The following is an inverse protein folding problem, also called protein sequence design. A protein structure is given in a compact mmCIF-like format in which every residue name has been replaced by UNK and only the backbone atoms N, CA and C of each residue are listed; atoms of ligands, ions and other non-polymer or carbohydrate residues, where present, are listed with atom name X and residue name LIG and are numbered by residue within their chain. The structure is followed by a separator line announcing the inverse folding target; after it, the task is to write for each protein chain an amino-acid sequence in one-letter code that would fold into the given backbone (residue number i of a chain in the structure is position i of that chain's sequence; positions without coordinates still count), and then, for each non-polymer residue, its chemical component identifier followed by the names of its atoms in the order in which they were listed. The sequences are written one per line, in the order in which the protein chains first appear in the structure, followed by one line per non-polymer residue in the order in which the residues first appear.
data_IF_226764105878
#
_entry.id   IF_226764105878
#
_cell.length_a   1.000
_cell.length_b   1.000
_cell.length_c   1.000
_cell.angle_alpha   90.00
_cell.angle_beta   90.00
_cell.angle_gamma   90.00
#
_symmetry.space_group_name_H-M   'P 1'
#
loop_
_entity.id
_entity.type
_entity.pdbx_description
1 polymer ?
#
# COMPACT_ATOMS: atom_id res chain seq x y z
N UNK A 1 30.87 69.73 4.95
CA UNK A 1 30.20 71.15 5.14
C UNK A 1 28.80 71.17 4.92
N UNK A 2 27.53 71.58 5.83
CA UNK A 2 26.37 71.66 5.41
C UNK A 2 26.24 72.86 6.57
N UNK A 3 25.01 73.84 6.04
CA UNK A 3 23.93 74.03 6.38
C UNK A 3 22.89 74.10 6.11
N UNK A 4 21.71 74.31 6.67
CA UNK A 4 20.20 74.25 6.25
C UNK A 4 18.95 74.83 6.39
N UNK A 5 17.51 74.30 6.17
CA UNK A 5 16.30 74.92 7.02
C UNK A 5 15.64 75.74 6.63
N UNK A 6 14.40 75.26 6.32
CA UNK A 6 13.40 76.27 6.82
C UNK A 6 11.88 76.93 5.62
N UNK A 7 11.03 77.04 5.48
CA UNK A 7 9.71 76.12 6.29
C UNK A 7 8.67 76.37 5.98
N UNK A 8 7.35 75.89 6.06
CA UNK A 8 5.92 75.93 6.20
C UNK A 8 5.48 76.21 4.70
N UNK A 9 3.97 76.26 5.20
CA UNK A 9 3.56 75.16 5.87
C UNK A 9 1.65 75.46 4.93
N UNK A 10 0.51 73.96 5.29
CA UNK A 10 -0.69 73.54 5.69
C UNK A 10 -1.85 74.72 5.14
N UNK A 11 -2.89 74.37 5.26
CA UNK A 11 -3.81 73.14 4.32
C UNK A 11 -5.40 74.54 4.76
N UNK A 12 -6.88 73.55 3.53
CA UNK A 12 -7.40 72.41 3.86
C UNK A 12 -8.86 72.63 3.10
N UNK A 13 -9.19 71.14 2.76
CA UNK A 13 -10.86 70.98 3.00
C UNK A 13 -11.53 70.12 1.48
N UNK A 14 -11.46 68.97 1.04
CA UNK A 14 -12.63 68.18 0.85
C UNK A 14 -14.16 68.91 1.02
N UNK A 15 -14.76 67.77 -0.12
CA UNK A 15 -15.66 66.52 0.23
C UNK A 15 -15.65 65.66 -0.85
N UNK A 16 -16.54 64.76 -0.42
CA UNK A 16 -16.93 63.38 -1.21
C UNK A 16 -17.99 63.45 -2.13
N UNK A 17 -18.49 62.16 -2.99
CA UNK A 17 -19.52 61.56 -3.55
C UNK A 17 -20.05 62.03 -5.02
N UNK A 18 -19.81 61.46 -5.68
CA UNK A 18 -21.21 60.74 -6.87
C UNK A 18 -20.29 59.79 -7.58
N UNK A 19 -21.13 58.88 -7.96
CA UNK A 19 -21.51 57.27 -8.36
C UNK A 19 -21.87 57.84 -10.11
N UNK A 20 -21.00 57.11 -10.87
CA UNK A 20 -21.56 56.71 -12.23
C UNK A 20 -21.05 55.90 -12.76
N UNK A 21 -21.76 54.74 -12.86
CA UNK A 21 -22.17 53.47 -13.47
C UNK A 21 -21.31 53.34 -14.90
N UNK A 22 -20.44 52.66 -15.45
CA UNK A 22 -20.53 52.54 -17.08
C UNK A 22 -21.55 51.17 -17.08
N UNK A 23 -21.91 51.34 -18.54
CA UNK A 23 -23.24 50.49 -19.25
C UNK A 23 -22.89 49.04 -19.04
N UNK A 24 -23.89 48.44 -18.97
CA UNK A 24 -24.25 47.07 -19.29
C UNK A 24 -23.83 47.21 -20.73
N UNK A 25 -24.12 45.52 -20.74
CA UNK A 25 -24.22 44.87 -22.61
C UNK A 25 -22.84 44.82 -23.46
N UNK A 26 -21.98 44.01 -23.08
CA UNK A 26 -21.77 42.46 -24.18
C UNK A 26 -21.89 41.16 -23.49
N UNK A 27 -23.33 40.19 -23.33
CA UNK A 27 -22.71 39.36 -22.97
C UNK A 27 -22.79 38.02 -24.12
N UNK A 28 -21.30 37.35 -23.97
CA UNK A 28 -20.93 36.59 -24.56
C UNK A 28 -21.62 35.05 -24.01
N UNK A 29 -22.51 34.59 -23.98
CA UNK A 29 -22.93 33.08 -22.85
C UNK A 29 -22.08 32.33 -22.95
N UNK A 30 -21.34 31.63 -22.33
CA UNK A 30 -21.31 30.04 -22.69
C UNK A 30 -22.21 29.41 -22.64
N UNK A 31 -22.16 28.39 -24.24
CA UNK A 31 -23.58 27.45 -24.48
C UNK A 31 -23.59 26.48 -23.10
N UNK A 32 -24.62 26.01 -22.67
CA UNK A 32 -24.90 25.27 -21.54
C UNK A 32 -24.70 23.65 -22.73
N UNK A 33 -24.07 22.44 -21.95
CA UNK A 33 -24.18 21.32 -22.02
C UNK A 33 -22.27 21.00 -23.12
N UNK A 34 -21.56 20.63 -21.58
CA UNK A 34 -20.63 19.33 -21.55
C UNK A 34 -21.23 18.58 -20.82
N UNK A 35 -21.53 17.23 -21.27
CA UNK A 35 -22.36 16.16 -19.95
C UNK A 35 -20.50 15.74 -19.42
N UNK A 36 -20.63 16.13 -17.73
CA UNK A 36 -19.68 14.94 -17.43
C UNK A 36 -18.30 14.67 -17.15
N UNK A 37 -17.20 15.51 -17.64
CA UNK A 37 -16.01 14.94 -17.59
C UNK A 37 -15.64 14.91 -16.20
N UNK A 38 -15.61 14.08 -15.56
CA UNK A 38 -14.72 14.20 -13.99
C UNK A 38 -13.24 14.46 -14.89
N UNK A 39 -12.34 15.47 -14.59
CA UNK A 39 -11.53 16.17 -14.34
C UNK A 39 -10.74 15.30 -13.00
N UNK A 40 -10.58 14.29 -13.07
CA UNK A 40 -10.13 13.47 -11.89
C UNK A 40 -8.40 14.24 -12.64
N UNK A 41 -8.46 15.28 -11.90
CA UNK A 41 -6.71 15.82 -12.00
C UNK A 41 -5.88 14.50 -11.47
N UNK A 42 -4.85 13.82 -12.71
CA UNK A 42 -4.09 13.15 -12.57
C UNK A 42 -3.00 13.35 -11.78
N UNK A 43 -3.36 13.67 -10.20
CA UNK A 43 -2.96 13.74 -9.18
C UNK A 43 -1.88 12.54 -8.62
N UNK A 44 -2.95 11.29 -9.12
CA UNK A 44 -1.75 10.06 -8.48
C UNK A 44 -0.61 9.59 -9.81
N UNK A 45 -0.36 9.97 -10.27
CA UNK A 45 0.89 9.28 -11.55
C UNK A 45 2.16 10.02 -10.54
N UNK A 46 2.63 8.69 -10.12
CA UNK A 46 4.54 9.11 -9.90
C UNK A 46 4.79 9.60 -10.98
N UNK A 47 5.10 10.56 -10.64
CA UNK A 47 6.18 11.63 -11.79
C UNK A 47 7.75 10.77 -11.63
N UNK A 48 8.60 10.72 -12.29
CA UNK A 48 9.93 10.38 -12.28
C UNK A 48 10.57 10.75 -11.38
N UNK A 49 10.69 12.08 -10.76
CA UNK A 49 11.01 13.13 -9.58
C UNK A 49 10.48 12.71 -9.01
N UNK A 50 9.15 12.06 -8.29
CA UNK A 50 8.74 11.42 -7.51
C UNK A 50 9.01 10.45 -6.71
N UNK A 51 9.29 9.48 -7.94
CA UNK A 51 10.08 8.42 -7.17
C UNK A 51 11.25 8.42 -6.59
N UNK A 52 11.97 9.33 -7.11
CA UNK A 52 13.50 9.45 -6.35
C UNK A 52 13.36 10.05 -5.74
N UNK A 53 12.55 10.90 -4.71
CA UNK A 53 12.22 11.77 -3.55
C UNK A 53 11.50 10.47 -2.63
N UNK A 54 11.19 9.65 -2.76
CA UNK A 54 10.38 8.57 -2.23
C UNK A 54 11.88 7.63 -0.60
N UNK A 55 11.55 7.87 0.41
CA UNK A 55 12.69 7.60 1.70
C UNK A 55 12.14 6.56 2.16
N UNK A 56 12.11 5.53 2.10
CA UNK A 56 12.24 4.28 3.05
C UNK A 56 12.59 4.47 4.08
N UNK A 57 11.52 4.07 5.27
CA UNK A 57 12.03 4.19 6.44
C UNK A 57 12.85 2.67 6.77
N UNK A 58 14.46 2.49 7.92
CA UNK A 58 15.00 1.02 8.22
C UNK A 58 13.95 0.48 8.62
N UNK A 59 14.69 -0.72 8.58
CA UNK A 59 13.50 -1.94 8.99
C UNK A 59 14.19 -1.79 10.74
N UNK A 60 12.90 -1.90 11.53
CA UNK A 60 13.56 -1.43 12.70
C UNK A 60 13.88 -2.39 13.58
N UNK A 61 15.01 -2.40 14.59
CA UNK A 61 15.91 -3.51 15.46
C UNK A 61 15.33 -5.25 14.99
N UNK A 62 15.81 -6.26 15.00
CA UNK A 62 15.50 -7.48 14.61
C UNK A 62 14.82 -8.17 13.12
N UNK A 63 14.17 -7.28 12.65
CA UNK A 63 14.26 -7.33 11.41
C UNK A 63 14.98 -7.21 10.40
N UNK A 64 15.04 -8.85 9.01
CA UNK A 64 15.83 -8.27 8.03
C UNK A 64 15.03 -7.33 6.87
N UNK A 65 15.60 -6.46 6.58
CA UNK A 65 14.89 -5.50 5.86
C UNK A 65 14.86 -5.73 4.10
N UNK A 66 14.82 -5.09 3.08
CA UNK A 66 15.19 -5.08 1.90
C UNK A 66 16.33 -4.86 1.89
N UNK A 67 16.99 -5.07 1.19
CA UNK A 67 18.55 -4.65 0.19
C UNK A 67 18.49 -3.09 0.19
N UNK A 68 19.06 -2.43 0.73
CA UNK A 68 19.07 -1.03 -0.02
C UNK A 68 19.72 -0.78 -0.69
N UNK A 69 20.57 -1.52 -1.55
CA UNK A 69 21.36 -1.13 -2.81
C UNK A 69 20.72 -2.02 -3.88
N UNK A 70 19.79 -2.93 -4.17
CA UNK A 70 19.00 -3.84 -4.53
C UNK A 70 17.44 -2.75 -5.22
N UNK A 71 17.09 -2.07 -3.78
CA UNK A 71 15.75 -1.49 -3.59
C UNK A 71 16.49 0.22 -4.49
N UNK A 72 17.76 0.53 -4.43
CA UNK A 72 18.00 1.95 -5.02
C UNK A 72 18.34 1.17 -6.56
N UNK A 73 18.51 0.34 -7.05
CA UNK A 73 19.13 -0.59 -8.67
C UNK A 73 17.80 -0.81 -9.16
N UNK A 74 16.59 -1.27 -8.31
CA UNK A 74 14.83 -0.85 -8.72
C UNK A 74 14.39 0.25 -9.56
N UNK A 75 14.64 0.94 -7.88
CA UNK A 75 14.17 2.77 -8.21
C UNK A 75 14.94 3.36 -9.52
N UNK A 76 16.07 3.28 -9.60
CA UNK A 76 16.90 4.25 -10.77
C UNK A 76 15.94 2.99 -12.08
N UNK A 77 15.94 1.76 -12.08
CA UNK A 77 15.26 0.95 -13.38
C UNK A 77 13.62 2.00 -13.68
N UNK A 78 12.97 1.95 -12.47
CA UNK A 78 11.26 2.07 -12.56
C UNK A 78 11.63 3.63 -13.21
N UNK A 79 12.43 4.52 -12.66
CA UNK A 79 12.58 6.27 -12.91
C UNK A 79 12.90 6.58 -14.18
N UNK A 80 13.65 5.30 -15.08
CA UNK A 80 14.31 5.14 -16.08
C UNK A 80 13.17 4.78 -17.31
N UNK A 81 12.47 4.25 -16.72
CA UNK A 81 10.77 3.27 -17.80
C UNK A 81 9.49 4.21 -17.56
N UNK A 82 10.13 5.06 -16.30
CA UNK A 82 8.81 5.99 -16.50
C UNK A 82 8.87 7.44 -17.45
N UNK A 83 10.40 7.78 -17.66
CA UNK A 83 10.56 8.89 -17.75
C UNK A 83 10.92 7.87 -19.65
N UNK A 84 11.11 7.46 -20.04
CA UNK A 84 10.56 6.72 -20.91
C UNK A 84 9.21 6.84 -21.57
N UNK A 85 7.99 6.14 -20.77
CA UNK A 85 6.83 5.97 -20.86
C UNK A 85 6.46 7.77 -20.80
N UNK A 86 6.81 8.22 -20.24
CA UNK A 86 6.64 10.25 -20.27
C UNK A 86 6.94 10.47 -21.76
N UNK A 87 8.11 10.46 -22.07
CA UNK A 87 8.54 10.80 -23.54
C UNK A 87 7.56 10.21 -24.60
N UNK A 88 7.48 9.08 -24.37
CA UNK A 88 6.37 7.91 -25.67
C UNK A 88 5.35 9.12 -25.84
N UNK A 89 4.84 9.11 -24.17
CA UNK A 89 3.13 9.65 -24.03
C UNK A 89 2.85 11.19 -24.74
N UNK A 90 3.91 11.93 -24.77
CA UNK A 90 3.97 12.91 -24.92
C UNK A 90 4.15 13.09 -26.51
N UNK A 91 5.23 12.30 -27.20
CA UNK A 91 5.55 12.15 -28.48
C UNK A 91 4.10 11.83 -29.31
N UNK A 92 3.64 10.94 -29.34
CA UNK A 92 2.14 10.42 -28.82
C UNK A 92 0.82 11.45 -29.15
N UNK A 93 1.09 12.31 -28.31
CA UNK A 93 0.05 13.44 -27.94
C UNK A 93 -0.01 14.22 -29.11
N UNK A 94 1.52 14.98 -29.29
CA UNK A 94 1.98 15.59 -30.09
C UNK A 94 1.51 15.57 -31.87
N UNK A 95 1.92 13.63 -31.51
CA UNK A 95 1.40 13.05 -32.67
C UNK A 95 -0.24 13.39 -33.07
N UNK A 96 -1.06 12.65 -32.24
CA UNK A 96 -2.11 12.81 -32.13
C UNK A 96 -2.80 14.46 -32.26
N UNK A 97 -2.32 15.18 -31.99
CA UNK A 97 -2.35 16.84 -31.94
C UNK A 97 -2.03 16.88 -33.71
N UNK A 98 -1.37 16.81 -33.76
CA UNK A 98 -1.00 16.89 -35.33
C UNK A 98 -2.11 16.33 -36.59
N UNK A 99 -2.56 15.32 -36.10
CA UNK A 99 -3.14 14.34 -37.21
C UNK A 99 -4.85 14.99 -36.82
N UNK A 100 -4.75 15.72 -35.47
CA UNK A 100 -6.25 16.23 -35.55
C UNK A 100 -6.39 17.73 -35.93
N UNK A 101 -5.22 18.75 -35.97
CA UNK A 101 -5.15 19.61 -36.85
C UNK A 101 -5.43 19.47 -38.94
N UNK A 102 -4.55 18.76 -39.05
CA UNK A 102 -4.77 17.73 -40.80
C UNK A 102 -6.03 17.43 -40.99
N UNK A 103 -6.59 16.82 -40.06
CA UNK A 103 -8.04 16.30 -40.29
C UNK A 103 -8.86 17.49 -40.22
N UNK A 104 -9.05 18.57 -38.72
CA UNK A 104 -9.36 19.91 -38.80
C UNK A 104 -9.46 21.06 -40.44
N UNK A 105 -8.04 20.83 -40.55
CA UNK A 105 -7.50 21.88 -42.02
C UNK A 105 -8.29 21.19 -43.12
N UNK A 106 -8.24 19.76 -42.83
CA UNK A 106 -9.22 18.97 -44.37
C UNK A 106 -10.64 19.14 -44.35
N UNK A 107 -11.22 19.24 -42.85
CA UNK A 107 -12.13 19.32 -42.78
C UNK A 107 -13.29 20.78 -42.71
N UNK A 108 -12.12 21.65 -42.57
CA UNK A 108 -12.70 22.93 -42.66
C UNK A 108 -13.43 23.78 -44.50
N UNK A 109 -12.39 22.81 -45.23
CA UNK A 109 -12.98 23.29 -47.15
C UNK A 109 -14.05 22.34 -47.20
N UNK A 110 -15.28 21.92 -46.64
CA UNK A 110 -16.60 21.13 -46.56
C UNK A 110 -16.98 20.48 -45.82
N UNK A 111 -18.01 21.58 -45.06
CA UNK A 111 -19.05 20.96 -43.75
C UNK A 111 -19.18 19.69 -45.02
N UNK A 112 -19.17 18.13 -43.93
CA UNK A 112 -20.00 16.88 -44.40
C UNK A 112 -20.98 17.20 -44.15
N UNK A 113 -22.15 16.60 -45.52
CA UNK A 113 -23.34 16.64 -45.45
C UNK A 113 -24.22 15.70 -44.08
N UNK A 114 -25.00 16.13 -43.37
CA UNK A 114 -25.44 15.97 -42.37
C UNK A 114 -25.58 14.06 -42.21
N UNK A 115 -25.82 13.44 -43.40
CA UNK A 115 -26.05 11.75 -43.93
C UNK A 115 -25.29 11.64 -43.81
N UNK A 116 -23.75 12.14 -44.29
CA UNK A 116 -22.14 11.48 -44.14
C UNK A 116 -21.57 11.42 -42.26
N UNK A 117 -21.94 12.91 -42.06
CA UNK A 117 -21.68 13.10 -40.35
C UNK A 117 -22.55 11.92 -39.62
N UNK A 118 -23.58 11.26 -39.75
CA UNK A 118 -24.15 10.16 -39.18
C UNK A 118 -23.63 8.94 -39.99
N UNK A 119 -23.10 8.83 -40.59
CA UNK A 119 -22.62 6.82 -41.13
C UNK A 119 -20.92 7.34 -40.40
N UNK A 120 -20.45 8.54 -40.56
CA UNK A 120 -18.94 8.14 -40.05
C UNK A 120 -19.23 7.98 -38.58
N UNK A 121 -19.88 8.41 -37.46
CA UNK A 121 -20.55 8.55 -36.43
C UNK A 121 -20.41 7.01 -36.10
N UNK A 122 -21.37 6.25 -37.02
CA UNK A 122 -21.92 4.71 -36.55
C UNK A 122 -20.71 3.89 -37.09
N UNK A 123 -20.10 4.31 -37.82
CA UNK A 123 -18.49 3.68 -37.79
C UNK A 123 -17.88 3.58 -37.12
N UNK A 124 -17.44 4.57 -36.42
CA UNK A 124 -16.74 4.88 -34.89
C UNK A 124 -16.86 4.29 -34.02
N UNK A 125 -18.30 4.09 -33.89
CA UNK A 125 -19.31 3.56 -32.60
C UNK A 125 -19.26 2.15 -32.83
N UNK A 126 -19.33 1.56 -34.24
CA UNK A 126 -19.05 0.20 -34.41
C UNK A 126 -17.19 -0.24 -33.96
N UNK A 127 -16.80 0.59 -34.48
CA UNK A 127 -15.04 -0.01 -34.28
C UNK A 127 -14.63 0.57 -33.19
N UNK A 128 -15.16 1.55 -32.05
CA UNK A 128 -15.32 1.11 -31.07
C UNK A 128 -15.83 0.38 -29.97
N UNK A 129 -16.95 -0.13 -30.02
CA UNK A 129 -17.50 -1.28 -29.30
C UNK A 129 -16.60 -2.32 -29.80
N UNK A 130 -16.76 -2.96 -31.58
CA UNK A 130 -15.42 -4.04 -31.21
C UNK A 130 -14.17 -4.03 -30.65
N UNK A 131 -13.80 -3.36 -30.64
CA UNK A 131 -12.47 -2.52 -29.42
C UNK A 131 -12.73 -2.98 -28.25
N UNK A 132 -13.86 -2.51 -27.70
CA UNK A 132 -14.22 -2.96 -26.70
C UNK A 132 -14.65 -4.41 -25.78
N UNK A 133 -15.34 -4.98 -26.89
CA UNK A 133 -15.43 -6.31 -26.84
C UNK A 133 -14.02 -6.74 -26.96
N UNK A 134 -13.21 -6.77 -27.79
CA UNK A 134 -12.05 -7.27 -27.56
C UNK A 134 -10.93 -7.05 -25.92
N UNK A 135 -11.23 -5.95 -25.70
CA UNK A 135 -10.62 -5.54 -24.21
C UNK A 135 -11.35 -6.36 -23.30
N UNK A 136 -12.39 -6.32 -23.10
CA UNK A 136 -13.18 -7.22 -22.75
C UNK A 136 -12.99 -8.64 -22.16
N UNK A 137 -12.82 -9.58 -23.86
CA UNK A 137 -12.49 -10.99 -23.87
C UNK A 137 -10.59 -11.09 -23.05
N UNK A 138 -10.28 -9.81 -23.70
CA UNK A 138 -8.57 -10.21 -23.00
C UNK A 138 -8.56 -9.68 -21.46
N UNK A 139 -8.84 -8.87 -20.89
CA UNK A 139 -9.12 -9.15 -19.73
C UNK A 139 -9.66 -10.22 -18.91
N UNK A 140 -10.66 -10.58 -19.57
CA UNK A 140 -11.45 -12.13 -18.89
C UNK A 140 -10.47 -13.46 -19.13
N UNK A 141 -9.77 -13.16 -20.20
CA UNK A 141 -8.75 -14.26 -20.44
C UNK A 141 -7.43 -13.76 -19.46
N UNK A 142 -7.14 -13.04 -19.50
CA UNK A 142 -5.57 -12.49 -18.07
C UNK A 142 -6.31 -12.99 -16.84
N UNK A 143 -7.49 -12.17 -16.60
CA UNK A 143 -8.22 -13.00 -15.00
C UNK A 143 -7.85 -14.26 -14.92
N UNK A 144 -8.74 -14.92 -16.02
CA UNK A 144 -8.63 -16.25 -15.42
C UNK A 144 -6.86 -17.27 -15.48
N UNK A 145 -5.78 -16.64 -16.25
CA UNK A 145 -4.34 -17.32 -16.31
C UNK A 145 -4.20 -16.50 -15.02
N UNK A 146 -4.39 -15.58 -14.12
CA UNK A 146 -3.91 -14.98 -13.28
C UNK A 146 -4.11 -16.16 -12.21
N UNK A 147 -5.91 -15.69 -11.95
CA UNK A 147 -6.71 -16.98 -10.80
C UNK A 147 -5.90 -18.20 -11.15
N UNK A 148 -5.72 -19.20 -12.29
CA UNK A 148 -5.27 -20.19 -12.62
C UNK A 148 -3.78 -20.32 -12.04
N UNK A 149 -3.13 -19.50 -12.18
CA UNK A 149 -1.12 -19.34 -11.25
C UNK A 149 -1.56 -19.06 -10.28
N UNK A 150 -2.47 -18.08 -9.32
CA UNK A 150 -2.73 -18.24 -7.82
C UNK A 150 -3.08 -19.20 -7.40
N UNK A 151 -3.68 -20.17 -7.93
CA UNK A 151 -4.14 -21.14 -7.21
C UNK A 151 -3.35 -22.41 -7.25
N UNK A 152 -2.08 -22.62 -8.31
CA UNK A 152 -0.88 -23.54 -8.30
C UNK A 152 -0.05 -23.07 -7.79
N UNK A 153 -0.05 -21.51 -7.29
CA UNK A 153 1.11 -20.87 -6.37
C UNK A 153 0.77 -21.29 -5.36
N UNK A 154 -0.41 -21.15 -5.06
CA UNK A 154 -1.08 -21.77 -3.39
C UNK A 154 -1.38 -23.01 -3.13
N UNK A 155 -1.43 -23.63 -3.99
CA UNK A 155 -1.21 -25.38 -4.01
C UNK A 155 0.51 -25.87 -3.65
N UNK A 156 1.30 -25.18 -4.18
CA UNK A 156 2.79 -25.41 -4.15
C UNK A 156 3.11 -25.17 -2.78
N UNK A 157 2.59 -23.56 -2.19
CA UNK A 157 2.78 -23.21 -1.19
C UNK A 157 2.68 -24.30 -0.06
N UNK A 158 1.11 -24.54 0.28
CA UNK A 158 0.34 -25.50 1.13
C UNK A 158 1.05 -26.91 1.02
N UNK A 159 1.53 -27.75 -0.39
CA UNK A 159 2.33 -29.06 -0.62
C UNK A 159 3.86 -28.68 0.19
N UNK A 160 4.26 -27.56 0.40
CA UNK A 160 5.40 -27.29 0.65
C UNK A 160 5.53 -27.18 2.25
N UNK A 161 4.76 -26.60 2.51
CA UNK A 161 4.29 -26.47 4.33
C UNK A 161 4.21 -27.76 4.52
N UNK A 162 2.83 -28.30 4.15
CA UNK A 162 2.61 -29.92 4.48
C UNK A 162 3.93 -30.47 4.55
N UNK A 163 4.66 -30.78 3.78
CA UNK A 163 5.48 -31.33 3.55
C UNK A 163 6.91 -30.81 4.72
N UNK A 164 6.95 -30.01 5.29
CA UNK A 164 7.78 -29.38 6.21
C UNK A 164 7.06 -29.84 7.89
N UNK A 165 5.78 -29.77 7.88
CA UNK A 165 4.80 -30.09 9.26
C UNK A 165 5.27 -31.79 9.30
N UNK A 166 5.22 -32.74 8.04
CA UNK A 166 5.79 -33.79 8.22
C UNK A 166 6.53 -34.32 8.63
N UNK A 167 7.47 -33.79 8.19
CA UNK A 167 8.97 -33.89 8.58
C UNK A 167 9.38 -33.16 10.18
N UNK A 168 8.46 -32.41 10.56
CA UNK A 168 8.70 -31.79 11.56
C UNK A 168 7.91 -32.68 12.80
N UNK A 169 7.12 -33.26 12.51
CA UNK A 169 6.30 -34.30 13.12
C UNK A 169 6.91 -35.70 13.34
N UNK A 170 7.40 -35.62 12.51
CA UNK A 170 8.44 -36.89 12.40
C UNK A 170 9.95 -36.83 13.08
N UNK A 171 10.48 -36.13 12.98
CA UNK A 171 11.60 -35.81 14.09
C UNK A 171 11.26 -35.63 15.25
N UNK A 172 10.26 -34.66 15.86
CA UNK A 172 9.55 -35.09 16.94
C UNK A 172 9.48 -35.86 17.72
N UNK A 173 8.64 -37.42 16.87
CA UNK A 173 8.44 -38.36 17.41
C UNK A 173 9.77 -39.26 17.86
N UNK A 174 10.56 -39.38 16.51
CA UNK A 174 11.72 -39.84 16.66
C UNK A 174 12.53 -39.67 18.12
N UNK A 175 12.71 -38.08 18.57
CA UNK A 175 13.00 -37.12 19.72
C UNK A 175 12.18 -38.25 20.47
N UNK A 176 11.32 -38.03 20.74
CA UNK A 176 9.74 -38.30 21.69
C UNK A 176 10.19 -39.78 22.58
N UNK A 177 10.72 -40.64 21.14
CA UNK A 177 10.97 -42.11 21.46
C UNK A 177 12.56 -42.31 22.22
N UNK A 178 13.43 -41.85 21.45
CA UNK A 178 14.52 -41.77 22.22
C UNK A 178 14.45 -41.19 23.26
N UNK A 179 14.24 -40.37 24.07
CA UNK A 179 13.46 -39.80 25.65
C UNK A 179 13.10 -41.06 26.11
N UNK A 180 12.15 -41.60 25.52
CA UNK A 180 11.36 -42.71 26.22
C UNK A 180 12.17 -43.55 26.37
N UNK A 181 13.00 -44.19 25.42
CA UNK A 181 13.86 -45.17 25.55
C UNK A 181 14.91 -45.02 26.63
N UNK A 182 15.41 -43.86 26.54
CA UNK A 182 16.71 -43.73 27.69
C UNK A 182 15.80 -43.97 28.58
N UNK A 183 14.60 -43.24 28.98
CA UNK A 183 14.57 -43.38 30.71
C UNK A 183 14.00 -44.97 30.88
N UNK A 184 13.48 -45.60 29.97
CA UNK A 184 12.98 -46.94 30.20
C UNK A 184 14.50 -47.55 30.68
N UNK A 185 15.96 -47.29 30.21
CA UNK A 185 16.63 -48.01 30.32
C UNK A 185 17.31 -47.59 31.18
N UNK A 186 17.22 -46.10 32.15
CA UNK A 186 17.31 -45.61 33.23
C UNK A 186 16.43 -46.51 34.33
N UNK A 187 15.27 -46.84 34.13
CA UNK A 187 14.70 -47.50 35.00
C UNK A 187 14.97 -49.11 35.51
N UNK A 188 15.57 -49.49 34.59
CA UNK A 188 15.84 -51.23 34.76
C UNK A 188 17.20 -51.03 35.05
N UNK A 189 17.94 -49.94 35.07
CA UNK A 189 19.32 -50.02 35.50
C UNK A 189 19.45 -49.63 36.92
N UNK A 190 18.56 -48.83 37.51
CA UNK A 190 17.77 -48.43 38.59
C UNK A 190 17.49 -49.94 39.45
N UNK A 191 16.34 -50.77 39.23
CA UNK A 191 16.27 -51.57 39.58
C UNK A 191 17.01 -53.29 40.03
N UNK A 192 18.21 -52.65 38.99
CA UNK A 192 19.45 -53.95 38.96
C UNK A 192 20.61 -53.82 40.21
N UNK A 193 20.48 -52.37 40.89
CA UNK A 193 21.46 -52.04 41.78
C UNK A 193 20.83 -52.57 42.54
N UNK A 194 21.53 -53.58 43.42
CA UNK A 194 21.68 -54.74 44.63
C UNK A 194 20.79 -53.29 45.82
N UNK A 195 19.94 -53.94 46.76
CA UNK A 195 19.36 -53.02 47.55
C UNK A 195 20.82 -53.02 48.70
N UNK A 196 20.95 -51.43 48.82
CA UNK A 196 21.33 -51.59 50.24
C UNK A 196 20.20 -51.66 51.35
N UNK A 197 21.01 -52.24 52.68
CA UNK A 197 20.24 -52.34 53.90
C UNK A 197 19.14 -51.34 54.02
N UNK A 198 18.02 -51.64 54.20
CA UNK A 198 17.15 -50.53 54.68
C UNK A 198 17.21 -49.46 55.59
N UNK A 199 17.76 -48.23 55.22
CA UNK A 199 17.65 -47.34 56.38
C UNK A 199 15.83 -47.35 57.20
N UNK A 200 15.74 -46.76 58.01
CA UNK A 200 14.13 -46.42 58.43
C UNK A 200 13.38 -45.61 57.61
N UNK A 201 12.26 -45.82 57.25
CA UNK A 201 11.11 -45.15 56.50
C UNK A 201 11.14 -43.47 56.99
N UNK A 202 11.82 -42.90 56.33
CA UNK A 202 11.67 -41.39 56.76
C UNK A 202 10.53 -40.92 55.98
N UNK A 203 9.48 -40.17 56.28
CA UNK A 203 8.25 -39.81 55.58
C UNK A 203 8.79 -39.04 53.65
N UNK A 204 8.20 -39.38 53.09
CA UNK A 204 8.52 -39.15 51.46
C UNK A 204 8.37 -37.48 51.11
N UNK A 205 9.40 -36.78 52.16
CA UNK A 205 9.41 -35.48 51.53
C UNK A 205 9.96 -34.99 50.66
N UNK A 206 10.57 -36.19 50.00
CA UNK A 206 11.93 -35.45 48.61
C UNK A 206 10.14 -35.79 47.74
N UNK A 207 9.16 -36.49 47.60
CA UNK A 207 8.30 -36.49 46.80
C UNK A 207 7.22 -34.87 47.05
N UNK A 208 7.38 -34.43 48.18
CA UNK A 208 6.44 -33.63 48.43
C UNK A 208 7.23 -31.96 47.77
N UNK A 209 8.70 -32.36 48.11
CA UNK A 209 9.53 -30.85 47.83
C UNK A 209 9.53 -31.32 45.67
N UNK A 210 9.75 -32.33 45.94
CA UNK A 210 9.44 -32.39 44.15
C UNK A 210 8.25 -31.75 43.48
N UNK A 211 7.09 -31.68 44.02
CA UNK A 211 5.86 -31.64 43.30
C UNK A 211 5.81 -30.14 43.61
N UNK A 212 6.32 -29.55 45.11
CA UNK A 212 6.17 -28.20 45.59
C UNK A 212 7.08 -27.43 44.17
N UNK A 213 8.32 -27.88 43.93
CA UNK A 213 9.22 -27.31 42.77
C UNK A 213 8.96 -27.14 41.64
N UNK A 214 7.88 -28.66 41.21
CA UNK A 214 7.15 -28.44 39.92
C UNK A 214 5.79 -27.20 39.74
N UNK A 215 5.08 -27.46 40.58
CA UNK A 215 3.94 -26.25 40.81
C UNK A 215 4.62 -24.77 41.02
N UNK A 216 5.51 -24.67 41.73
CA UNK A 216 6.43 -23.40 41.81
C UNK A 216 7.12 -23.22 39.94
N UNK A 217 7.37 -24.35 39.57
CA UNK A 217 8.11 -23.54 38.33
C UNK A 217 7.29 -23.15 37.13
N UNK A 218 5.69 -24.56 37.03
CA UNK A 218 4.84 -24.56 36.57
C UNK A 218 3.60 -22.62 36.23
N UNK A 219 3.62 -22.53 37.96
CA UNK A 219 3.24 -21.49 38.27
C UNK A 219 3.69 -19.45 37.44
N UNK A 220 5.50 -19.83 37.52
CA UNK A 220 6.18 -19.03 37.40
C UNK A 220 6.16 -19.24 35.74
N UNK A 221 6.15 -19.92 35.09
CA UNK A 221 6.07 -20.53 33.67
C UNK A 221 4.71 -19.97 33.32
N UNK A 222 3.73 -20.08 34.05
CA UNK A 222 2.09 -19.87 33.35
C UNK A 222 2.47 -18.14 33.63
N UNK A 223 2.36 -17.55 34.65
CA UNK A 223 2.77 -16.43 34.94
C UNK A 223 3.86 -15.28 33.46
N UNK A 224 4.75 -15.81 33.37
CA UNK A 224 5.87 -15.24 32.00
C UNK A 224 5.20 -15.54 31.08
N UNK A 225 4.57 -16.75 30.65
CA UNK A 225 3.88 -16.71 29.44
C UNK A 225 2.37 -16.26 29.25
N UNK A 226 1.62 -15.90 30.09
CA UNK A 226 0.48 -14.91 30.29
C UNK A 226 1.18 -13.04 30.09
N UNK A 227 1.70 -13.15 31.03
CA UNK A 227 2.52 -11.54 30.47
C UNK A 227 3.22 -11.53 29.00
N UNK A 228 3.84 -12.66 28.52
CA UNK A 228 4.49 -12.73 27.08
C UNK A 228 3.11 -12.82 25.61
N UNK A 229 2.03 -13.50 26.45
CA UNK A 229 0.54 -13.38 25.53
C UNK A 229 0.19 -12.13 25.48
N UNK A 230 0.51 -11.23 26.67
CA UNK A 230 -0.56 -10.12 26.92
C UNK A 230 0.51 -9.06 25.98
N UNK A 231 1.43 -8.72 25.91
CA UNK A 231 2.79 -8.29 25.47
C UNK A 231 2.88 -8.47 24.16
N UNK A 232 2.26 -9.44 23.76
CA UNK A 232 2.34 -10.03 21.86
C UNK A 232 0.72 -9.28 21.42
N UNK A 233 -1.09 -9.26 22.27
CA UNK A 233 -1.84 -9.05 22.25
C UNK A 233 -1.74 -8.02 21.85
N UNK A 234 -1.32 -6.86 22.90
CA UNK A 234 -0.98 -5.51 23.21
C UNK A 234 -0.57 -5.32 21.98
N UNK A 235 1.22 -5.61 21.37
CA UNK A 235 1.75 -5.35 20.49
C UNK A 235 0.82 -5.55 19.03
N UNK A 236 0.05 -6.79 18.94
CA UNK A 236 -0.77 -6.39 17.50
C UNK A 236 -2.05 -5.51 17.59
N UNK A 237 -2.45 -5.19 18.58
CA UNK A 237 -3.12 -4.54 19.10
C UNK A 237 -2.94 -3.09 18.52
N UNK A 238 -1.84 -2.44 18.70
CA UNK A 238 -1.34 -1.90 18.73
C UNK A 238 -0.98 -1.67 17.13
N UNK A 239 -0.54 -2.19 16.49
CA UNK A 239 -0.11 -2.46 15.36
C UNK A 239 -1.67 -2.32 14.14
N UNK A 240 -2.65 -3.07 14.56
CA UNK A 240 -3.54 -2.71 14.21
C UNK A 240 -4.20 -0.89 13.79
N UNK A 241 -4.47 -0.43 15.71
CA UNK A 241 -4.54 0.66 15.62
C UNK A 241 -3.67 2.00 14.51
N UNK A 242 -2.60 1.04 14.33
CA UNK A 242 -1.58 2.32 14.10
C UNK A 242 -1.67 1.96 12.18
N UNK A 243 -2.03 1.00 11.62
CA UNK A 243 -2.78 1.05 10.31
C UNK A 243 -3.93 1.46 10.47
N UNK A 244 -4.93 1.56 11.06
CA UNK A 244 -6.32 2.08 11.09
C UNK A 244 -6.25 3.48 11.34
N UNK A 245 -5.07 4.32 11.64
CA UNK A 245 -4.60 5.60 11.68
C UNK A 245 -3.86 6.08 10.74
N UNK A 246 -2.96 5.23 10.06
CA UNK A 246 -2.28 5.27 8.62
C UNK A 246 -3.35 5.60 7.87
N UNK A 247 -4.59 3.90 7.73
CA UNK A 247 -5.50 4.50 6.97
C UNK A 247 -6.25 5.80 6.55
N UNK A 248 -6.64 5.90 8.47
CA UNK A 248 -7.64 7.35 8.35
C UNK A 248 -6.54 8.68 7.89
N UNK A 249 -5.42 8.58 7.94
CA UNK A 249 -4.69 10.06 7.38
C UNK A 249 -4.21 9.95 5.64
N UNK A 250 -4.40 8.65 5.26
CA UNK A 250 -4.01 8.20 3.78
C UNK A 250 -6.10 8.97 3.33
N UNK A 251 -6.66 8.90 4.30
CA UNK A 251 -7.68 9.76 3.47
C UNK A 251 -7.52 10.93 3.47
N UNK A 252 -7.74 12.03 2.38
CA UNK A 252 -7.96 12.97 2.38
C UNK A 252 -9.28 14.00 2.79
N UNK A 253 -9.11 14.54 3.58
CA UNK A 253 -10.06 15.49 4.79
C UNK A 253 -10.75 16.67 3.57
N UNK A 254 -12.28 16.64 3.18
CA UNK A 254 -12.65 17.52 2.30
C UNK A 254 -12.30 19.32 2.90
N UNK A 255 -11.44 19.76 1.68
CA UNK A 255 -11.23 21.04 2.19
C UNK A 255 -12.84 21.84 2.05
N UNK A 256 -13.00 22.63 3.41
CA UNK A 256 -14.59 23.17 2.83
C UNK A 256 -13.83 24.92 2.14
N UNK A 257 -14.26 25.07 1.25
CA UNK A 257 -14.52 26.54 0.57
C UNK A 257 -14.48 27.95 1.11
N UNK A 258 -13.23 28.74 1.16
CA UNK A 258 -13.40 29.52 1.43
C UNK A 258 -14.64 30.46 1.32
N UNK A 259 -15.15 31.11 2.40
CA UNK A 259 -16.52 32.50 2.61
C UNK A 259 -15.79 33.56 2.38
N UNK A 260 -15.92 34.05 1.08
CA UNK A 260 -15.94 35.56 0.48
C UNK A 260 -16.04 35.56 -0.94
#
# INVERSE_FOLDING_TARGET
MNPPNAAGGEPPYLPVHQTSRPPAEDASAPAPNTPGGFLVQRSDRLAPSAVRSVSFARAGLGRRGLDEEDVRAFLDRVVAELAQLGNEKSALAEEVQKLRERLASGGARGGMPPEEAHFQAVRILSQAQQTADLYVADAERYTRELAHEARLHREAILSDARGRAELMMEEAHQQAARIAEEAARQAVAAQSRPAAPAAPPQPPEGGRQAMEREIAYLRTYSDVYRTHLRSYLEALLRNVDEWERSERNALPVPQQPPAG
#
